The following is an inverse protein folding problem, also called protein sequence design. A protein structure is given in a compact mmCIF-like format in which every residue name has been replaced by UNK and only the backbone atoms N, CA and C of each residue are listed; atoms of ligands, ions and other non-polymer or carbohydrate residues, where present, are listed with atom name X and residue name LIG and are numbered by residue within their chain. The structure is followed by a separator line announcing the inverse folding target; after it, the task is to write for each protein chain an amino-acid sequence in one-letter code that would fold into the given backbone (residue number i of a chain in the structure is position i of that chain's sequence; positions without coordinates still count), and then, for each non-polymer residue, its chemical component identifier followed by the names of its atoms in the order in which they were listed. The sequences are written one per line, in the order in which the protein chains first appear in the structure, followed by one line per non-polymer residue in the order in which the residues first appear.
data_IF_921129352551
#
_entry.id   IF_921129352551
#
_cell.length_a   1.000
_cell.length_b   1.000
_cell.length_c   1.000
_cell.angle_alpha   90.00
_cell.angle_beta   90.00
_cell.angle_gamma   90.00
#
_symmetry.space_group_name_H-M   'P 1'
#
loop_
_entity.id
_entity.type
_entity.pdbx_description
1 polymer ?
#
# COMPACT_ATOMS: atom_id res chain seq x y z
N UNK A 1 -29.84 -10.35 10.55
CA UNK A 1 -28.70 -9.63 9.65
C UNK A 1 -27.72 -9.04 11.31
N UNK A 2 -26.30 -9.14 11.06
CA UNK A 2 -24.90 -8.63 11.85
C UNK A 2 -24.19 -7.65 11.40
N UNK A 3 -24.43 -5.88 11.26
CA UNK A 3 -23.72 -5.26 11.18
C UNK A 3 -22.61 -4.84 12.38
N UNK A 4 -21.66 -4.78 12.81
CA UNK A 4 -20.43 -4.87 13.58
C UNK A 4 -20.03 -3.67 13.30
N UNK A 5 -20.32 -2.16 13.60
CA UNK A 5 -18.99 -1.17 13.15
C UNK A 5 -18.50 -0.42 13.95
N UNK A 6 -17.22 -0.36 13.88
CA UNK A 6 -16.31 0.42 14.43
C UNK A 6 -16.16 1.90 13.76
N UNK A 7 -16.64 2.74 14.58
CA UNK A 7 -16.32 4.22 13.85
C UNK A 7 -15.17 4.99 14.36
N UNK A 8 -14.19 5.33 13.23
CA UNK A 8 -13.43 6.65 13.28
C UNK A 8 -13.80 7.37 11.92
N UNK A 9 -13.54 8.99 12.15
CA UNK A 9 -14.38 9.41 11.53
C UNK A 9 -12.69 9.31 10.29
N UNK A 10 -13.09 9.62 8.89
CA UNK A 10 -12.09 10.02 7.92
C UNK A 10 -12.54 10.21 6.70
N UNK A 11 -11.38 11.43 6.03
CA UNK A 11 -11.54 12.09 4.33
C UNK A 11 -11.54 11.19 3.78
N UNK A 12 -12.53 11.08 2.87
CA UNK A 12 -12.88 10.29 1.92
C UNK A 12 -12.00 10.80 0.62
N UNK A 13 -11.08 10.40 -0.24
CA UNK A 13 -10.31 10.74 -1.40
C UNK A 13 -10.76 9.65 -2.57
N UNK A 14 -11.10 10.33 -3.29
CA UNK A 14 -11.93 9.06 -4.38
C UNK A 14 -10.81 9.78 -5.96
N UNK A 15 -10.52 8.24 -6.21
CA UNK A 15 -10.11 8.24 -7.27
C UNK A 15 -10.98 7.91 -8.72
N UNK A 16 -11.53 8.63 -9.31
CA UNK A 16 -11.84 8.11 -10.39
C UNK A 16 -11.57 7.40 -11.60
N UNK A 17 -12.12 6.77 -12.26
CA UNK A 17 -11.64 5.66 -13.24
C UNK A 17 -10.62 6.20 -14.44
N UNK A 18 -10.98 7.98 -14.56
CA UNK A 18 -9.96 7.92 -15.24
C UNK A 18 -8.24 8.58 -14.68
N UNK A 19 -8.01 8.07 -13.68
CA UNK A 19 -7.15 7.98 -12.63
C UNK A 19 -5.91 6.29 -13.01
N UNK A 20 -6.75 5.59 -13.50
CA UNK A 20 -6.17 4.26 -13.70
C UNK A 20 -5.00 4.48 -15.19
N UNK A 21 -5.46 5.05 -15.94
CA UNK A 21 -3.93 5.38 -16.63
C UNK A 21 -2.87 5.50 -16.10
N UNK A 22 -2.97 6.38 -15.16
CA UNK A 22 -1.75 7.26 -14.79
C UNK A 22 -0.80 5.93 -13.87
N UNK A 23 -1.68 5.25 -12.79
CA UNK A 23 -0.84 3.93 -12.13
C UNK A 23 -0.57 3.13 -13.12
N UNK A 24 -0.99 2.99 -14.47
CA UNK A 24 -1.05 1.75 -15.52
C UNK A 24 0.63 2.40 -16.03
N UNK A 25 0.68 3.76 -15.79
CA UNK A 25 1.98 4.26 -16.72
C UNK A 25 2.81 3.97 -15.75
N UNK A 26 2.88 4.00 -14.90
CA UNK A 26 4.00 3.60 -13.59
C UNK A 26 4.48 2.34 -14.02
N UNK A 27 3.43 1.37 -13.70
CA UNK A 27 3.33 -0.04 -14.18
C UNK A 27 4.31 -0.57 -15.10
N UNK A 28 4.13 0.28 -16.66
CA UNK A 28 4.41 0.07 -17.78
C UNK A 28 6.07 0.31 -17.92
N UNK A 29 6.21 1.69 -17.16
CA UNK A 29 7.75 1.86 -17.00
C UNK A 29 8.26 1.46 -16.08
N UNK A 30 7.74 0.40 -15.69
CA UNK A 30 8.61 -0.43 -14.63
C UNK A 30 8.84 -2.06 -15.00
N UNK A 31 7.81 -2.24 -16.11
CA UNK A 31 8.32 -3.10 -17.00
C UNK A 31 9.06 -2.98 -17.95
N UNK A 32 8.96 -1.82 -18.52
CA UNK A 32 10.31 -1.16 -19.48
C UNK A 32 11.64 -1.31 -18.82
N UNK A 33 11.85 -0.94 -17.77
CA UNK A 33 12.96 -1.05 -16.69
C UNK A 33 13.10 -2.33 -16.08
N UNK A 34 12.36 -3.21 -16.45
CA UNK A 34 12.44 -4.69 -15.97
C UNK A 34 13.05 -5.30 -17.14
N UNK A 35 12.51 -5.27 -18.43
CA UNK A 35 12.49 -5.24 -19.60
C UNK A 35 13.90 -5.34 -20.05
N UNK A 36 14.93 -3.86 -19.99
CA UNK A 36 16.16 -3.57 -20.34
C UNK A 36 16.90 -3.82 -19.35
N UNK A 37 16.81 -3.89 -18.09
CA UNK A 37 17.78 -4.10 -17.05
C UNK A 37 18.42 -5.47 -17.04
N UNK A 38 17.31 -6.38 -17.20
CA UNK A 38 17.93 -7.96 -17.59
C UNK A 38 19.25 -8.36 -18.53
N UNK A 39 18.89 -7.38 -19.82
CA UNK A 39 20.16 -7.74 -20.93
C UNK A 39 21.34 -6.53 -20.39
N UNK A 40 21.23 -5.74 -19.58
CA UNK A 40 22.58 -5.19 -19.15
C UNK A 40 23.31 -5.50 -18.37
N UNK A 41 22.31 -6.03 -17.02
CA UNK A 41 23.31 -7.15 -16.06
C UNK A 41 23.57 -8.27 -16.87
N UNK A 42 22.78 -9.49 -17.41
CA UNK A 42 23.42 -10.28 -18.31
C UNK A 42 24.84 -10.05 -19.14
N UNK A 43 24.98 -8.80 -19.50
CA UNK A 43 26.30 -8.69 -20.24
C UNK A 43 27.32 -8.12 -19.58
N UNK A 44 27.22 -8.01 -18.02
CA UNK A 44 28.20 -7.29 -17.05
C UNK A 44 29.28 -8.52 -17.44
N UNK A 45 30.45 -8.35 -16.32
CA UNK A 45 32.01 -8.96 -15.95
C UNK A 45 31.88 -10.07 -15.16
N UNK A 46 30.41 -9.88 -14.38
CA UNK A 46 30.43 -11.27 -13.01
C UNK A 46 29.73 -12.33 -13.43
N UNK A 47 30.23 -13.11 -12.76
CA UNK A 47 29.62 -14.59 -12.73
C UNK A 47 28.63 -14.98 -12.25
N UNK A 48 27.81 -15.80 -12.47
CA UNK A 48 26.64 -16.43 -11.78
C UNK A 48 26.84 -16.65 -10.50
N UNK A 49 27.89 -17.33 -9.83
CA UNK A 49 28.56 -17.58 -8.83
C UNK A 49 28.73 -16.35 -8.14
N UNK A 50 29.21 -15.76 -8.75
CA UNK A 50 29.78 -14.48 -7.66
C UNK A 50 28.25 -13.40 -7.28
N UNK A 51 27.43 -13.36 -8.26
CA UNK A 51 26.25 -12.43 -8.19
C UNK A 51 25.49 -13.14 -7.15
N UNK A 52 25.53 -14.34 -7.43
CA UNK A 52 24.32 -15.01 -6.50
C UNK A 52 24.67 -15.43 -4.87
N UNK A 53 26.43 -14.85 -4.69
CA UNK A 53 27.20 -15.62 -3.65
C UNK A 53 26.63 -14.02 -3.21
N UNK A 54 27.27 -12.48 -3.61
CA UNK A 54 26.78 -11.93 -2.98
C UNK A 54 25.69 -11.14 -2.66
N UNK A 55 24.42 -11.86 -3.56
CA UNK A 55 22.93 -11.20 -3.20
C UNK A 55 22.38 -12.65 -1.78
N UNK A 56 22.82 -13.04 -1.58
CA UNK A 56 22.49 -13.90 -0.62
C UNK A 56 23.28 -13.75 0.97
N UNK A 57 24.76 -13.01 0.99
CA UNK A 57 24.55 -12.32 1.60
C UNK A 57 23.97 -10.78 2.11
N UNK A 58 23.71 -9.91 1.40
CA UNK A 58 23.19 -9.04 1.02
C UNK A 58 21.69 -8.99 1.54
N UNK A 59 21.30 -9.64 0.66
CA UNK A 59 19.79 -10.35 0.79
C UNK A 59 19.18 -11.85 1.22
N UNK A 60 19.45 -12.14 2.29
CA UNK A 60 19.69 -13.63 2.37
C UNK A 60 18.20 -14.01 2.22
N UNK A 61 17.03 -13.32 2.31
CA UNK A 61 15.56 -13.63 1.87
C UNK A 61 15.30 -14.42 0.71
N UNK A 62 16.22 -13.75 -0.54
CA UNK A 62 16.18 -13.99 -1.72
C UNK A 62 16.49 -15.60 -1.81
N UNK A 63 17.16 -15.99 -0.92
CA UNK A 63 18.31 -17.28 -0.92
C UNK A 63 17.01 -18.48 -1.10
N UNK A 64 16.06 -19.08 -0.67
CA UNK A 64 14.86 -19.94 -1.13
C UNK A 64 14.84 -19.85 -3.06
N UNK A 65 14.50 -18.24 -3.46
CA UNK A 65 14.23 -18.26 -4.56
C UNK A 65 15.61 -18.06 -5.78
N UNK A 66 17.08 -17.97 -4.75
CA UNK A 66 17.68 -17.88 -5.80
C UNK A 66 18.46 -19.59 -6.15
N UNK A 67 18.05 -20.09 -5.29
CA UNK A 67 18.62 -21.54 -5.05
C UNK A 67 18.36 -22.58 -6.37
N UNK A 68 17.83 -22.14 -7.61
CA UNK A 68 17.73 -22.69 -8.97
C UNK A 68 18.01 -21.89 -9.84
N UNK A 69 18.73 -20.74 -9.41
CA UNK A 69 18.96 -20.09 -10.55
C UNK A 69 20.78 -20.17 -11.05
N UNK A 70 20.79 -20.55 -12.31
CA UNK A 70 22.03 -21.08 -12.74
C UNK A 70 22.44 -20.05 -13.64
N UNK A 71 21.58 -19.11 -13.86
CA UNK A 71 22.57 -18.31 -15.21
C UNK A 71 22.29 -16.78 -14.44
N UNK A 72 23.25 -15.74 -15.02
CA UNK A 72 22.67 -14.25 -14.59
C UNK A 72 21.41 -13.88 -14.76
N UNK A 73 20.75 -14.63 -15.84
CA UNK A 73 19.40 -14.02 -16.58
C UNK A 73 18.40 -14.47 -15.67
N UNK A 74 18.30 -15.92 -15.36
CA UNK A 74 17.70 -16.15 -13.89
C UNK A 74 17.72 -15.71 -12.86
N UNK A 75 19.00 -15.16 -12.45
CA UNK A 75 18.87 -14.75 -11.32
C UNK A 75 18.76 -13.36 -11.08
N UNK A 76 18.70 -12.43 -12.07
CA UNK A 76 17.90 -10.99 -12.62
C UNK A 76 16.51 -11.47 -12.75
N UNK A 77 15.90 -12.32 -13.09
CA UNK A 77 14.31 -12.56 -13.08
C UNK A 77 14.12 -13.18 -11.80
N UNK A 78 14.58 -13.43 -10.83
CA UNK A 78 14.18 -13.70 -9.28
C UNK A 78 14.08 -12.25 -8.94
N UNK A 79 15.18 -11.71 -8.97
CA UNK A 79 15.50 -10.08 -8.12
C UNK A 79 14.41 -8.98 -8.95
N UNK A 80 13.87 -9.22 -10.21
CA UNK A 80 13.12 -8.37 -10.70
C UNK A 80 11.46 -8.66 -10.40
N UNK A 81 11.36 -9.77 -9.97
CA UNK A 81 10.12 -10.63 -9.76
C UNK A 81 9.45 -9.89 -7.79
N UNK A 82 10.87 -10.15 -7.38
CA UNK A 82 11.07 -9.54 -5.85
C UNK A 82 11.13 -7.80 -5.61
N UNK A 83 11.17 -7.06 -6.47
CA UNK A 83 11.05 -5.81 -6.52
C UNK A 83 9.89 -5.20 -6.70
N UNK A 84 9.15 -3.92 -6.05
CA UNK A 84 8.43 -3.51 -5.70
C UNK A 84 8.10 -2.39 -7.27
N UNK A 85 6.88 -1.80 -7.27
CA UNK A 85 7.29 -0.41 -8.36
C UNK A 85 8.18 0.40 -7.49
N UNK A 86 7.58 1.07 -5.96
CA UNK A 86 8.26 2.14 -5.44
C UNK A 86 9.91 1.73 -5.02
N UNK A 87 10.23 0.19 -4.92
CA UNK A 87 11.26 0.17 -4.22
C UNK A 87 12.07 -0.88 -5.23
N UNK A 88 13.44 -0.39 -5.86
CA UNK A 88 14.30 -0.99 -7.21
C UNK A 88 15.49 -1.07 -6.27
N UNK A 89 15.67 -1.02 -5.21
CA UNK A 89 16.87 -0.89 -4.12
C UNK A 89 17.82 -2.23 -4.92
N UNK A 90 17.54 -3.20 -4.50
CA UNK A 90 18.16 -4.65 -4.98
C UNK A 90 18.88 -4.41 -6.30
N UNK A 91 18.03 -3.86 -7.03
CA UNK A 91 18.66 -3.60 -8.54
C UNK A 91 19.68 -2.40 -8.53
N UNK A 92 19.43 -1.42 -8.00
CA UNK A 92 20.55 -0.32 -7.83
C UNK A 92 21.87 -0.78 -7.10
N UNK A 93 21.40 -1.88 -6.21
CA UNK A 93 22.67 -2.39 -5.54
C UNK A 93 23.34 -3.61 -6.07
N UNK A 94 22.72 -4.20 -7.02
CA UNK A 94 23.38 -4.94 -8.16
C UNK A 94 24.56 -3.96 -8.99
N UNK A 95 23.54 -2.65 -9.74
CA UNK A 95 24.35 -2.05 -10.99
C UNK A 95 25.48 -1.16 -10.11
N UNK A 96 25.22 -0.65 -8.87
CA UNK A 96 26.46 -0.35 -8.00
C UNK A 96 27.74 -0.77 -7.50
N UNK A 97 27.19 -2.79 -7.29
CA UNK A 97 28.68 -3.80 -7.25
C UNK A 97 29.04 -3.96 -8.71
N UNK A 98 28.80 -4.00 -9.50
CA UNK A 98 29.02 -4.90 -10.50
C UNK A 98 29.43 -3.55 -11.57
N UNK A 99 29.54 -2.09 -11.45
CA UNK A 99 29.63 -0.83 -12.10
C UNK A 99 29.17 -1.05 -13.45
N UNK A 100 27.57 -1.38 -13.37
CA UNK A 100 26.92 -1.67 -14.50
C UNK A 100 26.70 0.04 -14.94
N UNK A 101 27.10 0.86 -15.37
CA UNK A 101 27.16 2.19 -15.63
C UNK A 101 25.90 2.83 -16.73
N UNK A 102 25.57 1.48 -17.50
CA UNK A 102 24.81 1.95 -18.45
C UNK A 102 23.06 2.19 -18.27
N UNK A 103 23.34 1.52 -16.38
CA UNK A 103 22.13 1.25 -16.09
C UNK A 103 21.49 2.60 -15.69
N UNK A 104 22.45 3.54 -15.10
CA UNK A 104 22.41 4.85 -14.20
C UNK A 104 21.01 5.94 -14.94
N UNK A 105 21.12 5.60 -16.42
CA UNK A 105 20.17 7.01 -16.60
C UNK A 105 18.77 5.97 -16.79
N UNK A 106 18.36 4.32 -17.07
CA UNK A 106 17.47 4.10 -16.86
C UNK A 106 17.04 4.06 -15.87
N UNK A 107 17.63 3.84 -14.70
CA UNK A 107 17.18 3.94 -13.43
C UNK A 107 16.41 5.19 -12.52
N UNK A 108 17.42 5.87 -13.19
CA UNK A 108 17.27 7.41 -13.01
C UNK A 108 15.95 7.70 -13.31
N UNK A 109 15.85 7.70 -14.81
CA UNK A 109 14.18 7.90 -15.49
C UNK A 109 13.57 7.44 -15.04
N UNK A 110 13.88 6.12 -14.40
CA UNK A 110 12.32 5.42 -13.68
C UNK A 110 12.27 6.41 -12.31
N UNK A 111 13.29 6.31 -11.24
CA UNK A 111 12.82 7.20 -10.27
C UNK A 111 12.34 8.27 -10.08
N UNK A 112 12.91 9.31 -11.25
CA UNK A 112 11.73 10.68 -11.74
C UNK A 112 10.36 10.53 -11.64
N UNK A 113 10.41 9.01 -12.83
CA UNK A 113 8.75 9.02 -12.85
C UNK A 113 8.00 8.09 -11.91
N UNK A 114 8.57 7.77 -10.99
CA UNK A 114 8.02 7.64 -9.69
C UNK A 114 7.79 8.64 -8.90
N UNK A 115 9.02 9.23 -8.91
CA UNK A 115 9.02 10.70 -7.86
C UNK A 115 7.97 11.65 -8.33
N UNK A 116 7.60 11.32 -9.86
CA UNK A 116 6.59 13.09 -10.44
C UNK A 116 5.18 12.82 -9.97
N UNK A 117 4.86 11.09 -10.15
CA UNK A 117 3.50 10.86 -9.57
C UNK A 117 3.25 10.66 -8.04
N UNK A 118 4.36 10.31 -7.50
CA UNK A 118 4.28 10.43 -6.04
C UNK A 118 4.10 12.20 -5.25
N UNK A 119 4.98 12.91 -5.91
CA UNK A 119 4.43 14.50 -6.18
C UNK A 119 3.45 14.47 -6.18
N UNK A 120 2.93 14.68 -7.47
CA UNK A 120 1.13 14.90 -8.21
C UNK A 120 0.11 14.02 -7.26
N UNK A 121 0.26 13.30 -6.85
CA UNK A 121 -0.52 12.49 -5.73
C UNK A 121 -0.60 13.21 -4.58
N UNK A 122 0.96 13.54 -3.89
CA UNK A 122 0.73 14.32 -2.83
C UNK A 122 0.17 16.09 -2.80
N UNK A 123 0.44 16.56 -4.03
CA UNK A 123 0.01 17.78 -4.18
C UNK A 123 -1.36 17.75 -4.34
N UNK A 124 -2.44 16.98 -4.91
CA UNK A 124 -3.45 16.46 -5.14
C UNK A 124 -4.15 16.49 -3.80
N UNK A 125 -3.69 15.95 -2.89
CA UNK A 125 -4.18 15.63 -1.66
C UNK A 125 -3.89 16.70 -0.43
N UNK A 126 -3.18 17.80 -0.89
CA UNK A 126 -2.37 19.04 0.29
C UNK A 126 -3.55 20.07 -0.41
N UNK A 127 -4.21 20.10 -1.70
CA UNK A 127 -4.93 20.64 -2.46
C UNK A 127 -6.68 20.50 -2.41
N UNK A 128 -6.90 19.36 -1.94
CA UNK A 128 -8.19 18.63 -1.42
C UNK A 128 -8.09 18.35 0.07
N UNK A 129 -7.07 18.76 0.82
CA UNK A 129 -7.11 18.12 2.55
C UNK A 129 -8.29 19.00 2.66
N UNK A 130 -9.09 18.24 3.23
CA UNK A 130 -10.72 18.73 4.24
C UNK A 130 -9.88 19.46 5.13
N UNK A 131 -10.60 20.58 5.47
CA UNK A 131 -10.19 22.40 6.57
C UNK A 131 -10.06 21.23 7.92
N UNK A 132 -10.74 19.88 8.20
CA UNK A 132 -10.70 19.23 9.23
C UNK A 132 -9.68 17.85 9.61
N UNK A 133 -8.97 18.08 8.77
CA UNK A 133 -7.96 16.98 8.75
C UNK A 133 -6.51 16.99 10.05
N UNK A 134 -6.98 18.36 10.38
CA UNK A 134 -6.22 18.86 11.88
C UNK A 134 -6.31 18.00 13.13
N UNK A 135 -7.17 17.20 13.28
CA UNK A 135 -7.93 16.37 14.41
C UNK A 135 -7.77 15.01 14.84
N UNK A 136 -8.10 14.72 13.21
CA UNK A 136 -8.23 12.86 12.83
C UNK A 136 -7.32 12.88 11.64
N UNK A 137 -6.52 12.12 11.22
CA UNK A 137 -5.93 11.77 9.65
C UNK A 137 -5.95 10.43 9.62
N UNK A 138 -7.75 9.62 9.34
CA UNK A 138 -8.04 8.90 8.65
C UNK A 138 -8.07 9.33 6.99
N UNK A 139 -7.33 8.80 5.99
CA UNK A 139 -7.27 9.29 4.50
C UNK A 139 -7.32 8.02 4.18
N UNK A 140 -8.93 7.81 3.54
CA UNK A 140 -9.62 6.28 3.11
C UNK A 140 -9.41 7.06 1.39
N UNK A 141 -8.62 5.86 0.48
CA UNK A 141 -8.62 6.06 -0.66
C UNK A 141 -9.65 5.21 -1.09
N UNK A 142 -10.43 5.62 -1.71
CA UNK A 142 -11.76 4.82 -2.74
C UNK A 142 -11.80 4.81 -4.32
N UNK A 143 -11.17 4.09 -4.89
CA UNK A 143 -11.18 3.93 -6.39
C UNK A 143 -12.48 3.10 -6.90
N UNK A 144 -12.68 4.25 -8.02
CA UNK A 144 -13.84 4.41 -8.87
C UNK A 144 -13.79 2.96 -9.99
N UNK A 145 -12.33 1.91 -9.96
CA UNK A 145 -12.84 1.06 -10.86
C UNK A 145 -12.56 -0.39 -9.65
N UNK A 146 -12.89 -1.89 -10.37
CA UNK A 146 -11.66 -2.78 -9.51
C UNK A 146 -10.39 -3.11 -10.27
N UNK A 147 -9.13 -2.86 -9.36
CA UNK A 147 -8.03 -3.29 -9.45
C UNK A 147 -7.84 -4.82 -9.42
N UNK A 148 -7.27 -5.00 -10.70
CA UNK A 148 -6.45 -7.02 -10.57
C UNK A 148 -5.48 -6.98 -9.99
N UNK A 149 -5.19 -7.69 -8.66
CA UNK A 149 -4.61 -8.08 -7.81
C UNK A 149 -3.47 -7.20 -7.80
N UNK A 150 -2.78 -7.50 -8.90
CA UNK A 150 -1.01 -6.82 -8.75
C UNK A 150 -1.26 -5.69 -9.15
N UNK A 151 -2.36 -5.14 -9.32
CA UNK A 151 -2.58 -3.36 -9.39
C UNK A 151 -2.72 -2.71 -8.19
N UNK A 152 -3.21 -3.71 -7.19
CA UNK A 152 -4.06 -2.93 -5.92
C UNK A 152 -2.42 -2.80 -5.34
N UNK A 153 -1.43 -3.91 -5.34
CA UNK A 153 -0.07 -3.99 -4.29
C UNK A 153 0.27 -2.70 -5.00
N UNK A 154 0.62 -2.52 -6.09
CA UNK A 154 1.45 -1.46 -6.74
C UNK A 154 0.98 0.01 -6.47
N UNK A 155 -0.78 0.40 -6.40
CA UNK A 155 -1.36 1.37 -6.04
C UNK A 155 -0.68 1.49 -4.75
N UNK A 156 -1.20 0.56 -3.58
CA UNK A 156 -0.93 0.63 -2.72
C UNK A 156 0.53 1.04 -2.11
N UNK A 157 1.15 0.74 -2.60
CA UNK A 157 2.89 0.99 -2.64
C UNK A 157 2.97 2.55 -2.78
N UNK A 158 2.39 2.96 -4.01
CA UNK A 158 2.81 4.33 -4.57
C UNK A 158 1.95 5.46 -3.55
N UNK A 159 0.89 5.04 -2.99
CA UNK A 159 0.38 6.19 -2.06
C UNK A 159 1.04 5.70 -0.52
N UNK A 160 1.51 4.36 -0.17
CA UNK A 160 2.40 4.69 1.40
C UNK A 160 3.40 5.51 1.01
N UNK A 161 4.38 5.71 0.04
CA UNK A 161 5.53 6.17 -0.64
C UNK A 161 4.92 7.91 -0.58
N UNK A 162 3.85 7.92 -1.33
CA UNK A 162 3.33 9.42 -1.06
C UNK A 162 2.99 9.80 -0.09
N UNK A 163 2.33 9.15 1.18
CA UNK A 163 2.22 9.72 2.51
C UNK A 163 3.25 9.35 3.42
N UNK A 164 4.47 8.82 3.20
CA UNK A 164 5.57 8.28 4.26
C UNK A 164 5.86 9.05 5.37
N UNK A 165 5.75 10.26 4.92
CA UNK A 165 5.88 11.66 5.97
C UNK A 165 4.35 11.87 6.89
N UNK A 166 3.30 11.22 6.18
CA UNK A 166 1.90 11.52 6.68
C UNK A 166 1.21 10.75 7.83
N UNK A 167 2.66 9.70 8.07
CA UNK A 167 2.21 8.18 8.55
C UNK A 167 1.51 7.92 10.50
N UNK A 168 0.95 9.05 10.25
CA UNK A 168 0.18 8.77 12.11
C UNK A 168 -1.14 7.94 12.25
N UNK A 169 -1.04 6.63 12.53
CA UNK A 169 -1.61 5.81 13.76
C UNK A 169 -3.50 6.04 13.20
N UNK A 170 -3.98 4.65 12.38
CA UNK A 170 -5.02 3.60 12.82
C UNK A 170 -4.39 3.03 11.58
N UNK A 171 -4.94 1.30 11.40
CA UNK A 171 -4.62 0.60 10.58
C UNK A 171 -6.06 0.11 10.68
N UNK A 172 -6.90 -0.61 9.08
CA UNK A 172 -7.32 -1.39 9.18
C UNK A 172 -7.20 -2.72 8.78
N UNK A 173 -7.48 -3.59 9.82
CA UNK A 173 -6.52 -4.97 9.91
C UNK A 173 -7.40 -5.95 9.24
N UNK A 174 -8.87 -5.58 8.90
CA UNK A 174 -9.25 -6.88 7.69
C UNK A 174 -10.68 -6.57 7.91
N UNK A 175 -12.09 -6.67 6.36
CA UNK A 175 -13.06 -6.46 6.16
C UNK A 175 -13.35 -8.29 5.55
N UNK A 176 -15.04 -8.17 6.60
CA UNK A 176 -15.36 -9.83 5.78
C UNK A 176 -16.25 -9.21 5.64
N UNK A 177 -16.98 -9.84 4.27
CA UNK A 177 -18.09 -9.86 3.69
C UNK A 177 -19.32 -10.83 4.03
N UNK A 178 -20.11 -11.07 4.24
CA UNK A 178 -21.36 -11.98 4.42
C UNK A 178 -22.44 -11.58 4.21
N UNK A 179 -23.65 -11.81 5.33
CA UNK A 179 -25.09 -11.25 5.66
C UNK A 179 -24.54 -9.60 6.05
N UNK A 180 -23.52 -9.54 6.28
CA UNK A 180 -23.44 -8.14 6.43
C UNK A 180 -21.88 -7.20 6.81
N UNK A 181 -21.43 -6.81 6.80
CA UNK A 181 -19.87 -6.39 6.38
C UNK A 181 -19.78 -6.21 7.98
N UNK A 182 -18.53 -6.38 8.47
CA UNK A 182 -17.63 -6.56 9.20
C UNK A 182 -16.02 -6.07 9.37
N UNK A 183 -16.13 -5.02 9.75
CA UNK A 183 -14.97 -4.48 10.08
C UNK A 183 -13.95 -3.46 10.94
N UNK A 184 -12.52 -4.47 11.20
CA UNK A 184 -11.71 -4.58 12.21
C UNK A 184 -10.30 -3.19 11.94
N UNK A 185 -10.69 -2.25 13.26
CA UNK A 185 -9.20 -1.67 12.81
C UNK A 185 -8.58 -1.46 14.38
N UNK A 186 -7.18 -0.89 14.19
CA UNK A 186 -6.55 -0.50 15.12
C UNK A 186 -6.47 0.83 15.72
N UNK A 187 -6.51 1.22 16.88
CA UNK A 187 -6.07 3.09 17.00
C UNK A 187 -5.75 2.71 18.38
N UNK A 188 -4.62 4.16 18.83
CA UNK A 188 -4.03 4.18 19.53
C UNK A 188 -5.11 4.63 20.76
N UNK A 189 -4.43 3.74 21.66
CA UNK A 189 -5.68 3.42 23.18
C UNK A 189 -5.87 4.90 24.01
N UNK A 190 -4.55 5.88 24.31
CA UNK A 190 -4.98 7.04 24.42
C UNK A 190 -6.99 8.00 23.62
N UNK A 191 -7.04 7.45 22.40
CA UNK A 191 -7.94 7.78 21.54
C UNK A 191 -9.49 7.20 22.14
N UNK A 192 -9.67 6.04 22.99
CA UNK A 192 -10.60 5.09 23.43
C UNK A 192 -12.01 5.89 24.26
N UNK A 193 -11.30 6.74 24.49
CA UNK A 193 -12.61 7.71 25.49
C UNK A 193 -13.06 8.69 24.48
N UNK A 194 -12.51 9.74 23.73
CA UNK A 194 -13.03 10.83 21.98
C UNK A 194 -13.63 9.66 21.71
N UNK A 195 -13.06 8.42 20.93
CA UNK A 195 -14.32 7.91 20.23
C UNK A 195 -15.23 7.39 20.64
N UNK A 196 -15.22 6.79 21.68
CA UNK A 196 -16.63 6.49 22.69
C UNK A 196 -17.48 7.36 22.79
N UNK A 197 -17.11 8.67 22.95
CA UNK A 197 -18.06 9.72 23.46
C UNK A 197 -18.62 9.89 22.15
N UNK A 198 -17.85 10.22 20.87
CA UNK A 198 -18.12 10.77 19.03
C UNK A 198 -19.47 9.37 18.85
N UNK A 199 -18.88 8.48 19.06
CA UNK A 199 -19.95 7.21 18.14
C UNK A 199 -21.30 7.48 19.77
N UNK A 200 -21.58 7.40 20.19
CA UNK A 200 -22.35 8.09 21.48
C UNK A 200 -23.56 8.44 20.22
N UNK A 201 -22.62 9.84 20.86
CA UNK A 201 -24.03 11.07 19.81
C UNK A 201 -24.07 10.74 18.30
N UNK A 202 -23.21 10.28 17.73
CA UNK A 202 -23.65 9.96 16.34
C UNK A 202 -24.24 8.46 16.53
N UNK A 203 -24.75 7.80 17.24
CA UNK A 203 -25.28 6.77 17.03
C UNK A 203 -26.73 6.46 16.10
N UNK A 204 -27.19 7.68 16.64
CA UNK A 204 -29.03 7.67 15.95
C UNK A 204 -28.81 7.89 14.78
N UNK A 205 -27.59 8.59 14.03
CA UNK A 205 -27.44 8.42 12.29
C UNK A 205 -26.77 7.27 12.12
N UNK A 206 -26.15 6.46 13.01
CA UNK A 206 -25.55 5.09 12.55
C UNK A 206 -26.55 4.09 12.57
N UNK A 207 -27.21 4.36 13.45
CA UNK A 207 -28.94 3.29 13.57
C UNK A 207 -29.72 3.23 12.45
N UNK A 208 -29.99 4.44 11.95
CA UNK A 208 -31.42 4.68 10.95
C UNK A 208 -30.72 4.67 9.66
N UNK A 209 -29.60 5.57 9.57
CA UNK A 209 -29.08 5.53 7.97
C UNK A 209 -28.54 4.57 7.38
N UNK A 210 -27.55 3.88 8.51
CA UNK A 210 -26.43 2.85 7.84
C UNK A 210 -26.90 1.49 8.65
N UNK A 211 -28.05 1.64 9.21
CA UNK A 211 -28.59 0.34 9.52
C UNK A 211 -27.78 -0.60 10.70
N UNK A 212 -26.98 -0.21 11.47
CA UNK A 212 -25.80 -0.32 12.34
C UNK A 212 -26.79 -1.48 13.49
N UNK A 213 -26.04 -2.45 13.88
CA UNK A 213 -26.40 -3.39 14.20
C UNK A 213 -25.53 -3.55 15.32
N UNK A 214 -24.69 -3.32 15.54
CA UNK A 214 -23.36 -3.31 16.68
C UNK A 214 -22.64 -2.31 16.27
N UNK A 215 -21.94 -2.06 17.74
CA UNK A 215 -20.92 -1.57 17.69
C UNK A 215 -20.20 -1.49 18.95
N UNK A 216 -18.97 -1.71 18.60
CA UNK A 216 -17.85 -2.25 19.66
C UNK A 216 -16.81 -0.93 19.96
N UNK A 217 -16.41 -0.57 20.77
CA UNK A 217 -14.94 0.49 21.14
C UNK A 217 -13.89 0.02 21.90
N UNK A 218 -12.50 -0.82 22.17
CA UNK A 218 -12.04 -1.62 22.79
C UNK A 218 -12.73 -2.76 23.42
N UNK A 219 -12.83 -2.92 24.39
CA UNK A 219 -13.57 -4.02 25.23
C UNK A 219 -15.37 -3.66 25.29
N UNK A 220 -15.80 -2.38 25.19
CA UNK A 220 -17.03 -1.97 25.52
C UNK A 220 -17.64 -2.40 24.07
N UNK A 221 -18.73 -2.07 24.45
CA UNK A 221 -20.50 -2.40 23.31
C UNK A 221 -20.66 -0.98 23.54
N UNK A 222 -21.09 -0.30 22.79
CA UNK A 222 -21.61 0.78 22.52
C UNK A 222 -22.87 0.96 22.05
N UNK A 223 -22.99 0.33 20.97
CA UNK A 223 -24.17 -0.75 20.81
C UNK A 223 -24.60 -2.23 20.11
N UNK A 224 -25.42 -2.76 20.70
CA UNK A 224 -26.36 -4.20 19.66
C UNK A 224 -27.14 -4.08 19.85
N UNK A 225 -28.24 -4.02 18.56
CA UNK A 225 -29.21 -4.22 18.03
C UNK A 225 -30.01 -5.48 18.79
N UNK A 226 -29.04 -6.55 19.21
CA UNK A 226 -29.24 -8.16 19.62
C UNK A 226 -29.41 -8.18 20.94
N UNK A 227 -29.02 -7.14 22.23
CA UNK A 227 -29.40 -7.26 23.51
C UNK A 227 -30.89 -6.35 23.63
N UNK A 228 -31.10 -5.20 23.06
CA UNK A 228 -32.27 -4.98 23.29
C UNK A 228 -33.76 -5.54 23.01
N UNK A 229 -33.10 -6.89 22.82
CA UNK A 229 -34.80 -7.70 22.17
C UNK A 229 -34.61 -8.82 23.21
N UNK A 230 -33.70 -8.72 24.68
CA UNK A 230 -34.02 -9.61 25.98
C UNK A 230 -34.75 -8.98 26.76
N UNK A 231 -36.32 -8.17 26.41
CA UNK A 231 -37.59 -8.04 27.36
C UNK A 231 -38.24 -8.99 26.99
#
# INVERSE_FOLDING_TARGET
MFLIIHVSIAGEFFFNAAYRPVFNEVRGHFGILRDKIVPLISQSKATATEMKSFLQKSFPELGPDLSNADSIEDIINVIVKNCRVNDISIIKTIVLRFDITEADDLISKYEDKVKTLTGSLKDFLSLNEPQHLNDSKTIQFTLGWEPDEHSLDDIRNLLEEAFKELNKRIIVRSIHRGNSIIIICYGPHHLLAALLLEAQDNLTVLMKEFSLIRLTIGHYTVYDKRIRYKV
#
